data_IF_880417729517
#
_entry.id   IF_880417729517
#
_cell.length_a   1.000
_cell.length_b   1.000
_cell.length_c   1.000
_cell.angle_alpha   90.00
_cell.angle_beta   90.00
_cell.angle_gamma   90.00
#
_symmetry.space_group_name_H-M   'P 1'
#
loop_
_entity.id
_entity.type
_entity.pdbx_description
1 polymer ?
#
# COMPACT_ATOMS: atom_id res chain seq x y z
N UNK A 1 -21.04 -14.53 -6.74
CA UNK A 1 -21.77 -13.00 -6.06
C UNK A 1 -22.84 -13.21 -5.56
N UNK A 2 -23.02 -12.61 -4.39
CA UNK A 2 -24.03 -12.70 -3.38
C UNK A 2 -24.51 -11.34 -2.68
N UNK A 3 -25.07 -11.37 -2.05
CA UNK A 3 -25.44 -10.11 -0.85
C UNK A 3 -24.93 -10.32 0.51
N UNK A 4 -25.11 -9.05 1.46
CA UNK A 4 -24.05 -9.08 2.28
C UNK A 4 -23.94 -10.46 3.27
N UNK A 5 -25.16 -11.35 3.07
CA UNK A 5 -25.31 -12.43 4.12
C UNK A 5 -24.26 -13.41 3.60
N UNK A 6 -23.51 -13.16 2.53
CA UNK A 6 -22.27 -14.19 2.14
C UNK A 6 -21.21 -13.78 3.02
N UNK A 7 -21.21 -13.17 3.63
CA UNK A 7 -20.26 -12.31 4.21
C UNK A 7 -20.51 -12.75 5.52
N UNK A 8 -21.58 -13.56 6.19
CA UNK A 8 -21.14 -13.97 7.95
C UNK A 8 -20.65 -14.81 8.03
N UNK A 9 -20.18 -14.83 9.12
CA UNK A 9 -18.93 -16.18 9.63
C UNK A 9 -17.63 -15.55 9.17
N UNK A 10 -17.67 -14.41 8.26
CA UNK A 10 -16.46 -14.20 7.52
C UNK A 10 -15.28 -13.87 8.96
N UNK A 11 -13.90 -14.43 8.88
CA UNK A 11 -12.85 -14.26 9.31
C UNK A 11 -12.19 -12.82 9.01
N UNK A 12 -12.41 -12.55 7.53
CA UNK A 12 -11.68 -11.28 6.79
C UNK A 12 -12.35 -11.20 5.93
N UNK A 13 -13.00 -9.71 6.20
CA UNK A 13 -13.47 -8.92 4.43
C UNK A 13 -12.44 -7.73 4.66
N UNK A 14 -12.55 -7.89 2.82
CA UNK A 14 -11.45 -6.55 2.13
C UNK A 14 -12.15 -5.99 1.40
N UNK A 15 -12.20 -4.56 1.78
CA UNK A 15 -13.53 -3.66 1.16
C UNK A 15 -12.36 -3.22 0.21
N UNK A 16 -12.83 -3.24 -1.73
CA UNK A 16 -12.45 -2.77 -2.90
C UNK A 16 -13.33 -1.31 -3.34
N UNK A 17 -14.31 -1.44 -2.57
CA UNK A 17 -15.45 -0.59 -2.78
C UNK A 17 -15.10 0.80 -3.37
N UNK A 18 -15.02 1.40 -4.66
CA UNK A 18 -15.53 2.86 -4.62
C UNK A 18 -15.30 3.05 -6.55
N UNK A 19 -15.06 4.47 -6.63
CA UNK A 19 -14.45 5.13 -8.23
C UNK A 19 -13.60 5.01 -8.52
N UNK A 20 -12.95 4.85 -9.41
CA UNK A 20 -11.85 5.36 -10.05
C UNK A 20 -11.68 6.88 -10.36
N UNK A 21 -10.96 8.01 -10.75
CA UNK A 21 -10.66 9.36 -11.03
C UNK A 21 -11.09 9.57 -12.34
N UNK A 22 -12.13 10.29 -12.55
CA UNK A 22 -12.90 10.16 -13.81
C UNK A 22 -11.66 11.66 -14.65
N UNK A 23 -11.53 11.79 -15.85
CA UNK A 23 -11.08 13.28 -16.28
C UNK A 23 -11.56 14.52 -16.09
N UNK A 24 -11.07 15.61 -15.51
CA UNK A 24 -11.50 16.96 -15.16
C UNK A 24 -11.94 16.77 -13.59
N UNK A 25 -12.55 15.24 -12.71
CA UNK A 25 -12.71 15.32 -11.74
C UNK A 25 -11.65 15.55 -10.36
N UNK A 26 -11.55 16.61 -9.58
CA UNK A 26 -10.69 16.93 -8.39
C UNK A 26 -10.43 15.82 -7.44
N UNK A 27 -9.57 15.95 -7.06
CA UNK A 27 -9.03 15.24 -5.55
C UNK A 27 -10.44 14.43 -4.82
N UNK A 28 -10.51 16.03 -3.78
CA UNK A 28 -11.75 16.22 -3.65
C UNK A 28 -13.50 15.55 -3.56
N UNK A 29 -13.52 15.62 -4.68
CA UNK A 29 -14.55 15.35 -5.18
C UNK A 29 -14.54 13.65 -5.15
N UNK A 30 -13.55 13.31 -5.44
CA UNK A 30 -13.55 11.86 -5.84
C UNK A 30 -13.35 11.22 -4.19
N UNK A 31 -12.69 11.73 -3.31
CA UNK A 31 -12.67 11.76 -2.03
C UNK A 31 -13.92 11.56 -1.24
N UNK A 32 -14.77 12.83 -1.92
CA UNK A 32 -16.48 12.94 -1.15
C UNK A 32 -17.15 11.29 -1.87
N UNK A 33 -17.04 11.34 -3.11
CA UNK A 33 -18.25 10.12 -3.72
C UNK A 33 -17.37 8.57 -2.96
N UNK A 34 -15.85 8.46 -2.64
CA UNK A 34 -15.91 7.24 -2.13
C UNK A 34 -16.16 7.11 -0.63
N UNK A 35 -16.03 8.16 0.06
CA UNK A 35 -16.53 8.18 1.62
C UNK A 35 -17.61 7.92 1.68
N UNK A 36 -18.80 8.47 0.52
CA UNK A 36 -20.49 8.25 0.85
C UNK A 36 -20.69 6.82 0.57
N UNK A 37 -20.10 6.49 -0.23
CA UNK A 37 -19.90 4.74 -0.74
C UNK A 37 -19.66 3.88 0.54
N UNK A 38 -18.54 4.34 1.18
CA UNK A 38 -18.36 3.78 3.00
C UNK A 38 -19.50 3.79 3.57
N UNK A 39 -19.61 4.68 3.94
CA UNK A 39 -20.88 5.80 4.58
C UNK A 39 -22.38 4.65 4.23
N UNK A 40 -22.51 4.45 3.56
CA UNK A 40 -23.90 3.59 2.83
C UNK A 40 -23.23 1.76 3.16
N UNK A 41 -22.08 1.39 2.73
CA UNK A 41 -21.97 -0.14 2.98
C UNK A 41 -21.62 -0.44 4.29
N UNK A 42 -20.67 0.07 5.21
CA UNK A 42 -20.42 -0.03 6.48
C UNK A 42 -21.21 -0.33 7.32
N UNK A 43 -22.22 0.08 7.55
CA UNK A 43 -23.58 -0.42 8.89
C UNK A 43 -23.91 -1.60 8.06
N UNK A 44 -23.75 -1.99 6.68
CA UNK A 44 -24.69 -3.18 6.29
C UNK A 44 -23.53 -4.62 6.82
N UNK A 45 -22.46 -4.54 6.26
CA UNK A 45 -21.53 -5.25 6.13
C UNK A 45 -20.75 -5.94 7.55
N UNK A 46 -20.95 -4.57 8.62
CA UNK A 46 -20.51 -4.88 10.18
C UNK A 46 -21.41 -5.68 10.82
N UNK A 47 -22.71 -5.29 10.49
CA UNK A 47 -23.85 -6.15 10.91
C UNK A 47 -23.85 -7.54 10.41
N UNK A 48 -23.04 -7.54 9.36
CA UNK A 48 -23.40 -9.30 9.13
C UNK A 48 -22.37 -9.76 9.56
N UNK A 49 -21.31 -9.44 9.94
CA UNK A 49 -19.68 -9.98 10.06
C UNK A 49 -18.71 -8.81 10.97
N UNK A 50 -19.54 -8.90 12.38
CA UNK A 50 -19.25 -7.67 13.04
C UNK A 50 -17.82 -8.12 14.37
N UNK A 51 -17.36 -9.76 13.79
CA UNK A 51 -16.15 -9.96 14.52
C UNK A 51 -14.71 -10.32 13.14
N UNK A 52 -15.21 -9.74 11.96
CA UNK A 52 -13.81 -9.96 10.89
C UNK A 52 -13.30 -8.95 11.36
N UNK A 53 -11.56 -8.95 10.83
CA UNK A 53 -11.03 -8.39 10.29
C UNK A 53 -11.24 -7.63 9.28
N UNK A 54 -11.23 -6.17 8.90
CA UNK A 54 -11.50 -5.94 8.22
C UNK A 54 -10.17 -4.91 7.43
N UNK A 55 -9.82 -5.35 5.93
CA UNK A 55 -8.73 -4.81 4.55
C UNK A 55 -9.50 -3.44 4.32
N UNK A 56 -8.89 -2.18 3.95
CA UNK A 56 -9.48 -0.97 3.25
C UNK A 56 -7.97 -0.94 2.23
N UNK A 57 -8.93 -0.99 1.43
CA UNK A 57 -8.11 -1.38 -0.37
C UNK A 57 -8.05 0.41 -0.63
N UNK A 58 -9.76 0.39 -1.13
CA UNK A 58 -9.82 1.58 -1.74
C UNK A 58 -9.41 3.00 -1.23
N UNK A 59 -9.15 3.52 -2.27
CA UNK A 59 -8.34 4.88 -2.20
C UNK A 59 -8.97 5.90 -2.31
N UNK A 60 -9.20 6.99 -1.81
CA UNK A 60 -7.64 7.33 -0.92
C UNK A 60 -7.79 6.78 0.51
N UNK A 61 -7.10 5.59 0.78
CA UNK A 61 -6.93 4.51 1.42
C UNK A 61 -6.77 5.15 2.70
N UNK A 62 -6.28 6.07 3.42
CA UNK A 62 -6.27 6.63 4.66
C UNK A 62 -7.24 7.07 4.78
N UNK A 63 -7.95 8.28 4.13
CA UNK A 63 -9.47 8.99 4.24
C UNK A 63 -10.42 7.87 4.41
N UNK A 64 -10.45 6.70 3.37
CA UNK A 64 -11.49 5.51 3.78
C UNK A 64 -10.96 4.36 4.62
N UNK A 65 -10.18 4.47 5.13
CA UNK A 65 -9.40 3.87 6.44
C UNK A 65 -10.29 4.48 7.66
N UNK A 66 -9.77 5.66 8.08
CA UNK A 66 -10.51 6.64 8.76
C UNK A 66 -11.78 6.60 8.86
N UNK A 67 -12.51 6.91 7.70
CA UNK A 67 -13.91 7.28 7.28
C UNK A 67 -14.35 5.92 7.88
N UNK A 68 -14.04 4.65 7.65
CA UNK A 68 -14.57 3.15 7.80
C UNK A 68 -14.69 3.30 8.90
N UNK A 69 -13.48 3.30 9.94
CA UNK A 69 -13.54 3.10 11.24
C UNK A 69 -14.24 4.07 12.15
N UNK A 70 -14.50 5.51 11.65
CA UNK A 70 -15.55 6.26 12.31
C UNK A 70 -16.92 5.90 12.43
N UNK A 71 -17.42 5.18 11.31
CA UNK A 71 -18.65 4.58 10.68
C UNK A 71 -18.86 3.70 11.54
N UNK A 72 -17.89 2.71 11.38
CA UNK A 72 -18.32 1.17 11.94
C UNK A 72 -18.29 1.04 13.13
N UNK A 73 -17.76 1.95 14.46
CA UNK A 73 -17.53 1.55 15.92
C UNK A 73 -17.35 0.64 16.20
N UNK A 74 -16.20 -0.71 15.04
CA UNK A 74 -15.79 -1.61 15.71
C UNK A 74 -13.88 -0.90 16.30
N UNK A 75 -13.66 -2.13 17.30
CA UNK A 75 -12.44 -1.53 17.78
C UNK A 75 -11.10 -1.44 17.00
N UNK A 76 -10.39 -0.93 17.25
CA UNK A 76 -9.33 -0.56 15.76
C UNK A 76 -8.45 -1.67 15.26
N UNK A 77 -7.88 -2.29 16.48
CA UNK A 77 -7.57 -4.34 16.24
C UNK A 77 -8.07 -4.55 14.78
N UNK A 78 -9.42 -4.24 14.79
CA UNK A 78 -10.06 -4.81 13.71
C UNK A 78 -10.09 -4.52 12.43
N UNK A 79 -9.84 -2.90 11.86
CA UNK A 79 -9.66 -2.49 10.79
C UNK A 79 -7.88 -1.66 10.43
N UNK A 80 -7.71 -2.62 9.18
CA UNK A 80 -6.06 -2.42 8.84
C UNK A 80 -6.57 -1.71 7.53
N UNK A 81 -5.87 -0.44 7.21
CA UNK A 81 -5.54 0.14 5.88
C UNK A 81 -4.61 -0.64 5.18
N UNK A 82 -4.50 -1.02 3.66
CA UNK A 82 -3.30 -1.71 3.42
C UNK A 82 -2.51 -0.41 2.74
N UNK A 83 -2.52 0.94 2.86
CA UNK A 83 -1.67 2.29 3.44
C UNK A 83 -0.16 1.62 2.26
N UNK A 84 0.50 1.79 3.10
CA UNK A 84 1.70 2.00 2.17
C UNK A 84 2.19 0.57 1.36
N UNK A 85 1.73 -0.69 1.71
CA UNK A 85 2.35 -2.30 1.35
C UNK A 85 2.29 -2.08 0.19
N UNK A 86 2.09 -1.74 -0.98
CA UNK A 86 2.45 -2.07 -2.14
C UNK A 86 3.47 -0.77 -2.65
N UNK A 87 3.60 -0.09 -1.96
CA UNK A 87 4.71 1.08 -2.04
C UNK A 87 5.85 0.07 -1.38
N UNK A 88 5.63 -0.08 -0.08
CA UNK A 88 7.14 -1.39 0.03
C UNK A 88 7.73 -2.23 -0.45
N UNK A 89 6.53 -2.80 -1.28
CA UNK A 89 6.64 -3.99 -2.29
C UNK A 89 7.26 -3.42 -3.26
N UNK A 90 7.11 -2.43 -3.87
CA UNK A 90 8.21 -1.65 -5.03
C UNK A 90 9.66 -1.19 -4.56
N UNK A 91 9.36 -0.47 -3.54
CA UNK A 91 10.76 -0.01 -2.61
C UNK A 91 12.29 -1.66 -2.47
N UNK A 92 11.26 -2.48 -2.47
CA UNK A 92 11.94 -4.02 -1.85
C UNK A 92 12.39 -4.44 -3.24
N UNK A 93 11.42 -4.34 -4.53
CA UNK A 93 11.97 -4.55 -5.80
C UNK A 93 12.63 -3.92 -5.59
N UNK A 94 12.47 -2.32 -6.29
CA UNK A 94 13.94 -1.62 -7.02
C UNK A 94 15.25 -1.63 -6.08
N UNK A 95 15.01 -2.15 -5.04
CA UNK A 95 16.55 -2.03 -4.05
C UNK A 95 17.00 -3.59 -4.72
N UNK A 96 15.98 -4.43 -4.71
CA UNK A 96 16.73 -5.72 -5.06
C UNK A 96 17.02 -5.65 -6.69
N UNK A 97 16.77 -5.27 -7.53
CA UNK A 97 17.36 -4.72 -8.87
C UNK A 97 18.47 -3.98 -8.78
N UNK A 98 18.48 -3.10 -8.13
CA UNK A 98 19.89 -1.80 -7.78
C UNK A 98 21.19 -2.95 -7.64
N UNK A 99 20.86 -3.47 -6.69
CA UNK A 99 22.05 -4.33 -5.91
C UNK A 99 22.28 -6.04 -6.54
N UNK A 100 21.16 -6.33 -7.23
CA UNK A 100 20.91 -7.75 -8.14
C UNK A 100 21.15 -8.86 -6.93
N UNK A 101 19.92 -8.30 -6.03
CA UNK A 101 19.96 -9.68 -4.88
C UNK A 101 18.57 -9.96 -4.53
N UNK A 102 17.88 -11.42 -4.32
CA UNK A 102 16.80 -11.45 -4.16
C UNK A 102 16.00 -10.48 -3.04
N UNK A 103 14.52 -10.15 -3.91
CA UNK A 103 14.00 -9.37 -3.06
C UNK A 103 13.86 -10.15 -1.47
N UNK A 104 13.37 -10.83 -1.23
CA UNK A 104 13.43 -11.73 0.29
C UNK A 104 13.97 -11.34 1.06
N UNK A 105 15.49 -10.68 0.37
CA UNK A 105 16.78 -10.52 1.41
C UNK A 105 16.76 -8.94 1.95
N UNK A 106 16.16 -8.40 1.69
CA UNK A 106 15.60 -6.76 1.55
C UNK A 106 14.52 -6.34 2.35
N UNK A 107 15.43 -5.92 3.53
CA UNK A 107 14.46 -5.94 4.97
C UNK A 107 14.08 -4.11 4.95
N UNK A 108 12.90 -3.48 3.95
CA UNK A 108 12.79 -2.13 4.05
C UNK A 108 11.23 -1.58 3.77
N UNK A 109 10.91 -0.58 4.40
CA UNK A 109 9.88 0.15 4.22
C UNK A 109 9.47 1.38 4.22
N UNK A 110 8.38 1.48 3.86
CA UNK A 110 8.01 2.74 3.22
C UNK A 110 6.54 2.92 4.37
N UNK A 111 6.78 3.95 5.09
CA UNK A 111 5.72 4.66 6.28
C UNK A 111 5.00 6.10 5.85
N UNK A 112 4.27 6.32 6.68
CA UNK A 112 3.44 7.77 6.48
C UNK A 112 1.89 7.72 5.51
N UNK A 113 1.50 8.77 5.01
CA UNK A 113 0.58 8.37 3.82
C UNK A 113 0.76 7.62 2.78
N UNK A 114 -0.33 6.83 2.17
CA UNK A 114 -0.05 6.70 1.20
C UNK A 114 -0.20 7.77 -0.49
N UNK A 115 0.56 8.38 -0.53
CA UNK A 115 0.68 9.35 -1.19
C UNK A 115 2.15 10.47 -1.14
N UNK A 116 2.21 11.47 -1.74
CA UNK A 116 3.44 12.34 -1.38
C UNK A 116 4.03 12.45 -0.10
N UNK A 117 3.57 12.43 0.89
CA UNK A 117 4.08 12.34 2.19
C UNK A 117 4.92 11.20 2.87
N UNK A 118 4.65 10.21 1.92
CA UNK A 118 5.07 9.21 2.34
C UNK A 118 6.84 9.00 2.69
N UNK A 119 7.30 8.40 3.27
CA UNK A 119 9.17 8.14 3.55
C UNK A 119 9.69 7.01 4.16
N UNK A 120 11.14 6.84 3.56
CA UNK A 120 11.25 5.63 3.71
C UNK A 120 12.57 5.74 4.87
N UNK A 121 12.56 4.77 6.32
CA UNK A 121 13.57 5.53 7.09
C UNK A 121 14.60 4.11 6.77
N UNK A 122 15.62 5.20 5.66
CA UNK A 122 16.74 4.49 5.25
C UNK A 122 17.59 3.94 6.68
N UNK A 123 17.81 5.06 8.05
CA UNK A 123 18.29 4.04 9.22
C UNK A 123 17.94 2.30 9.48
N UNK A 124 16.73 2.14 8.84
CA UNK A 124 16.04 0.58 8.65
C UNK A 124 16.17 -0.47 7.78
N UNK A 125 17.04 0.09 7.03
CA UNK A 125 16.99 -0.38 5.95
C UNK A 125 17.97 -0.95 5.31
N UNK A 126 17.81 -2.54 5.17
CA UNK A 126 19.15 -3.66 5.32
C UNK A 126 18.80 -4.66 4.18
N UNK A 127 19.44 -4.87 3.17
CA UNK A 127 19.81 -5.95 2.78
C UNK A 127 20.47 -7.40 3.28
N UNK A 128 19.85 -8.31 3.77
CA UNK A 128 20.11 -9.35 4.78
C UNK A 128 20.35 -8.33 5.90
N UNK A 129 21.35 -8.82 6.64
CA UNK A 129 22.30 -7.86 8.22
C UNK A 129 22.86 -7.10 7.97
N UNK A 130 23.30 -6.48 6.31
CA UNK A 130 23.70 -5.36 6.25
C UNK A 130 23.22 -4.04 6.15
N UNK A 131 23.40 -2.76 6.77
CA UNK A 131 22.86 -1.64 6.42
C UNK A 131 23.16 -1.24 5.31
N UNK A 132 21.86 -0.84 4.89
CA UNK A 132 21.84 -0.29 3.41
C UNK A 132 23.39 1.02 3.01
N UNK A 133 23.25 1.37 3.76
CA UNK A 133 24.23 2.91 3.62
C UNK A 133 25.60 2.61 3.73
N UNK A 134 25.50 1.08 3.92
CA UNK A 134 27.13 -0.16 3.94
C UNK A 134 27.23 -0.76 2.70
N UNK A 135 26.16 -1.37 2.48
CA UNK A 135 25.98 -2.42 1.69
C UNK A 135 27.14 -2.56 -0.06
N UNK A 136 26.99 -1.00 -0.43
CA UNK A 136 28.06 -0.99 -1.40
C UNK A 136 29.40 -1.07 -1.01
N UNK A 137 29.70 -0.26 0.02
CA UNK A 137 31.19 -0.60 0.51
C UNK A 137 31.51 -1.98 0.75
N UNK A 138 30.39 -2.48 1.40
CA UNK A 138 31.03 -3.92 1.54
C UNK A 138 31.14 -5.08 0.55
N UNK A 139 30.44 -4.73 -0.48
CA UNK A 139 30.15 -5.24 -1.70
C UNK A 139 31.33 -5.71 -1.93
N UNK A 140 32.20 -4.24 -2.82
CA UNK A 140 33.03 -3.56 -3.40
C UNK A 140 34.67 -4.09 -2.85
N UNK A 141 34.68 -4.21 -1.29
CA UNK A 141 35.68 -4.79 -0.51
C UNK A 141 35.77 -6.31 -1.04
N UNK A 142 34.30 -7.10 -1.28
CA UNK A 142 34.33 -8.60 -1.52
C UNK A 142 34.71 -8.62 -3.27
N UNK A 143 34.99 -7.71 -3.40
CA UNK A 143 35.66 -7.60 -5.28
C UNK A 143 34.21 -7.35 -6.40
N UNK A 144 33.28 -7.57 -5.69
CA UNK A 144 31.82 -6.85 -6.39
C UNK A 144 31.52 -4.91 -6.74
N UNK A 145 31.61 -5.07 -7.60
CA UNK A 145 31.10 -3.87 -8.01
C UNK A 145 29.87 -3.30 -7.58
N UNK A 146 29.50 -2.30 -7.31
CA UNK A 146 28.05 -1.66 -6.93
C UNK A 146 28.58 -0.90 -6.08
N UNK A 147 27.24 0.33 -6.76
CA UNK A 147 27.66 1.47 -6.76
C UNK A 147 26.03 2.01 -5.23
N UNK A 148 26.23 3.04 -4.49
CA UNK A 148 25.47 3.11 -3.70
C UNK A 148 23.85 3.79 -3.98
N UNK A 149 22.90 3.52 -3.22
CA UNK A 149 21.30 3.91 -3.86
C UNK A 149 21.22 5.04 -3.85
N UNK A 150 20.64 6.24 -5.09
CA UNK A 150 20.23 7.14 -4.88
C UNK A 150 19.21 7.30 -4.45
N UNK A 151 18.66 7.80 -3.01
CA UNK A 151 17.52 7.65 -2.01
C UNK A 151 16.75 8.39 -2.69
N UNK A 152 16.60 9.38 -3.18
CA UNK A 152 15.69 10.71 -3.84
C UNK A 152 15.17 9.91 -5.13
N UNK A 153 16.05 9.41 -6.18
CA UNK A 153 15.34 8.93 -6.89
C UNK A 153 14.94 6.96 -7.07
N UNK A 154 15.05 6.62 -5.44
CA UNK A 154 14.07 5.28 -5.03
C UNK A 154 13.10 5.93 -4.92
N UNK A 155 12.97 6.43 -4.23
CA UNK A 155 11.27 7.42 -3.70
C UNK A 155 10.37 7.67 -4.62
N UNK A 156 11.12 8.30 -5.74
CA UNK A 156 10.31 9.05 -6.89
C UNK A 156 9.83 7.96 -7.42
N UNK A 157 10.65 6.63 -7.83
CA UNK A 157 10.44 5.63 -8.72
C UNK A 157 9.32 4.92 -8.08
N UNK A 158 9.44 4.65 -6.52
CA UNK A 158 8.32 3.84 -5.46
C UNK A 158 7.07 5.00 -5.88
N UNK A 159 7.00 6.05 -6.02
CA UNK A 159 5.37 7.09 -5.68
C UNK A 159 5.13 7.08 -7.44
N UNK A 160 6.25 7.09 -8.60
CA UNK A 160 5.80 6.89 -9.62
C UNK A 160 5.04 6.10 -10.15
N UNK A 161 5.38 4.78 -10.04
CA UNK A 161 5.31 3.65 -10.13
C UNK A 161 3.79 3.15 -10.56
N UNK A 162 3.07 3.64 -9.83
CA UNK A 162 1.07 4.06 -9.77
C UNK A 162 0.95 4.31 -10.61
N UNK A 163 1.20 5.57 -10.88
CA UNK A 163 1.02 6.69 -12.07
C UNK A 163 1.60 5.97 -13.48
N UNK A 164 2.64 5.43 -13.68
CA UNK A 164 3.30 4.78 -14.81
C UNK A 164 2.51 3.36 -15.34
N UNK A 165 2.18 2.66 -14.64
CA UNK A 165 1.30 1.75 -15.11
C UNK A 165 -0.21 2.14 -15.33
N UNK A 166 -1.16 2.90 -14.78
CA UNK A 166 -2.14 3.35 -15.16
C UNK A 166 -1.94 3.86 -16.86
N UNK A 167 -0.60 5.29 -16.82
CA UNK A 167 -0.48 4.90 -18.03
C UNK A 167 -0.66 4.26 -19.03
N UNK A 168 0.10 3.91 -18.86
CA UNK A 168 0.33 2.27 -20.02
C UNK A 168 -0.80 1.24 -19.71
N UNK A 169 -1.77 0.97 -18.88
CA UNK A 169 -2.61 -0.33 -19.06
C UNK A 169 -3.90 0.84 -18.53
N UNK A 170 -4.07 1.88 -18.37
CA UNK A 170 -5.80 2.57 -17.91
C UNK A 170 -5.98 2.02 -16.45
N UNK A 171 -5.45 0.95 -16.22
CA UNK A 171 -5.64 1.00 -14.24
C UNK A 171 -4.87 -0.08 -13.39
N UNK A 172 -4.38 -0.47 -12.18
CA UNK A 172 -3.55 -1.14 -11.63
C UNK A 172 -4.46 -2.25 -10.97
N UNK A 173 -3.90 -3.65 -10.76
CA UNK A 173 -4.78 -4.91 -10.11
C UNK A 173 -4.00 -5.40 -9.30
N UNK A 174 -3.29 -6.14 -10.44
CA UNK A 174 -2.61 -7.17 -9.86
C UNK A 174 -1.48 -7.52 -8.66
N UNK A 175 -0.76 -6.27 -8.59
CA UNK A 175 0.52 -6.04 -7.53
C UNK A 175 -0.42 -5.75 -6.26
N UNK A 176 -1.61 -4.45 -6.79
CA UNK A 176 -2.67 -4.61 -4.89
C UNK A 176 -2.92 -5.67 -4.72
N UNK A 177 -3.49 -6.60 -5.43
CA UNK A 177 -4.19 -7.64 -5.19
C UNK A 177 -3.08 -8.64 -4.35
N UNK A 178 -2.03 -8.88 -5.14
CA UNK A 178 -0.89 -9.61 -4.53
C UNK A 178 -0.15 -8.97 -3.16
N UNK A 179 -0.34 -7.41 -2.52
CA UNK A 179 0.07 -7.26 -1.25
C UNK A 179 -0.87 -7.48 0.02
N UNK A 180 -2.29 -7.59 -0.62
CA UNK A 180 -3.30 -7.84 0.47
C UNK A 180 -2.82 -9.12 0.66
#
# INVERSE_FOLDING_TARGET
AGDYEAAKDSDIVIITSGVARKPGQSRLELTQTNVDIIKDITPQIVATAPTAKYIIVSNPVDIITYAFMKISGLPENQIIGSGTMLDTARLRTGIAEHFNVAQKNVHAYVFGEHGDTSFVPWSKTYISAVPISEYARTMKKNGIDATPINKEEMIEYVRKSGGKIIANKGATFYAVSASV
#
